data_IF_127487346347
#
_entry.id   IF_127487346347
#
_cell.length_a   1.000
_cell.length_b   1.000
_cell.length_c   1.000
_cell.angle_alpha   90.00
_cell.angle_beta   90.00
_cell.angle_gamma   90.00
#
_symmetry.space_group_name_H-M   'P 1'
#
loop_
_entity.id
_entity.type
_entity.pdbx_description
1 polymer ?
#
# COMPACT_ATOMS: atom_id res chain seq x y z
N UNK A 1 -57.97 -46.85 27.30
CA UNK A 1 -57.83 -48.12 26.79
C UNK A 1 -56.44 -48.57 27.26
N UNK A 2 -56.43 -49.32 28.00
CA UNK A 2 -55.11 -50.22 28.81
C UNK A 2 -54.61 -51.03 27.41
N UNK A 3 -53.92 -51.01 26.76
CA UNK A 3 -53.57 -52.43 25.96
C UNK A 3 -52.43 -52.82 26.17
N UNK A 4 -52.02 -54.55 26.56
CA UNK A 4 -50.72 -54.69 26.30
C UNK A 4 -50.40 -55.86 25.93
N UNK A 5 -49.42 -56.21 25.20
CA UNK A 5 -48.69 -56.78 24.29
C UNK A 5 -47.59 -57.85 25.00
N UNK A 6 -47.34 -59.53 25.35
CA UNK A 6 -46.11 -59.73 24.83
C UNK A 6 -45.40 -60.30 23.69
N UNK A 7 -46.17 -60.35 22.57
CA UNK A 7 -45.99 -60.88 21.16
C UNK A 7 -45.11 -59.75 20.92
N UNK A 8 -43.49 -60.74 20.49
CA UNK A 8 -42.80 -59.50 19.56
C UNK A 8 -43.44 -59.47 18.26
N UNK A 9 -43.18 -57.98 18.34
CA UNK A 9 -43.51 -56.77 17.30
C UNK A 9 -45.03 -56.80 16.70
N UNK A 10 -45.70 -57.21 17.57
CA UNK A 10 -46.88 -56.60 17.53
C UNK A 10 -47.44 -55.16 18.52
N UNK A 11 -48.50 -54.58 17.88
CA UNK A 11 -48.42 -53.28 18.30
C UNK A 11 -49.93 -53.64 19.56
N UNK A 12 -49.81 -53.21 21.19
CA UNK A 12 -50.26 -53.02 22.06
C UNK A 12 -51.93 -52.48 21.74
N UNK A 13 -51.80 -51.20 21.13
CA UNK A 13 -53.15 -50.65 20.98
C UNK A 13 -52.59 -50.09 19.42
N UNK A 14 -53.49 -49.88 18.33
CA UNK A 14 -53.67 -49.42 16.97
C UNK A 14 -54.72 -48.45 16.89
N UNK A 15 -54.34 -47.30 16.56
CA UNK A 15 -55.33 -46.42 16.27
C UNK A 15 -55.33 -46.20 14.62
N UNK A 16 -56.34 -46.06 13.99
CA UNK A 16 -56.64 -46.18 12.59
C UNK A 16 -57.40 -44.72 12.04
N UNK A 17 -57.55 -43.76 11.18
CA UNK A 17 -58.43 -42.57 11.28
C UNK A 17 -58.26 -42.39 9.79
N UNK A 18 -59.07 -41.93 8.88
CA UNK A 18 -59.48 -41.77 7.63
C UNK A 18 -59.62 -40.77 7.15
N UNK A 19 -60.09 -39.29 8.83
CA UNK A 19 -60.03 -37.92 8.06
C UNK A 19 -60.33 -37.55 9.47
N UNK A 20 -59.57 -37.99 10.29
CA UNK A 20 -58.85 -37.44 11.89
C UNK A 20 -57.76 -38.08 12.40
N UNK A 21 -57.49 -37.45 13.48
CA UNK A 21 -56.05 -38.31 14.38
C UNK A 21 -56.44 -39.39 14.10
N UNK A 22 -55.44 -40.34 14.08
CA UNK A 22 -55.86 -41.98 15.14
C UNK A 22 -55.48 -41.85 16.64
N UNK A 23 -54.78 -41.11 17.14
CA UNK A 23 -54.99 -40.90 18.60
C UNK A 23 -54.84 -39.41 18.60
N UNK A 24 -55.39 -38.71 19.98
CA UNK A 24 -56.00 -37.63 20.39
C UNK A 24 -55.55 -37.88 21.90
N UNK A 25 -54.80 -37.34 22.43
CA UNK A 25 -54.37 -37.56 24.04
C UNK A 25 -54.32 -35.33 24.51
N UNK A 26 -54.55 -35.10 25.65
CA UNK A 26 -55.18 -34.05 26.08
C UNK A 26 -54.85 -34.62 27.66
N UNK A 27 -53.72 -33.37 28.50
CA UNK A 27 -54.00 -33.60 30.11
C UNK A 27 -53.42 -32.41 30.25
N UNK A 28 -53.76 -32.21 31.68
CA UNK A 28 -54.17 -30.54 32.35
C UNK A 28 -52.63 -30.60 33.06
N UNK A 29 -52.28 -31.71 33.99
CA UNK A 29 -51.02 -31.68 34.71
C UNK A 29 -50.39 -32.86 34.78
N UNK A 30 -50.18 -33.22 33.50
CA UNK A 30 -49.18 -34.10 33.27
C UNK A 30 -48.99 -34.58 31.57
N UNK A 31 -48.04 -35.28 31.36
CA UNK A 31 -47.93 -35.34 29.24
C UNK A 31 -49.19 -35.75 28.77
N UNK A 32 -49.46 -35.35 27.99
CA UNK A 32 -50.52 -35.66 27.17
C UNK A 32 -50.19 -36.86 26.31
N UNK A 33 -48.75 -37.03 25.81
CA UNK A 33 -48.40 -38.35 25.54
C UNK A 33 -46.91 -38.73 26.21
N UNK A 34 -46.39 -39.81 26.96
CA UNK A 34 -45.56 -40.22 27.55
C UNK A 34 -44.58 -41.16 27.02
N UNK A 35 -43.50 -41.62 26.23
CA UNK A 35 -42.63 -42.62 25.09
C UNK A 35 -42.11 -43.02 26.10
N UNK A 36 -41.77 -44.44 26.41
CA UNK A 36 -40.46 -44.50 27.33
C UNK A 36 -39.98 -46.04 26.36
N UNK A 37 -38.45 -46.38 25.63
CA UNK A 37 -38.36 -47.39 25.13
C UNK A 37 -36.94 -47.99 26.09
N UNK A 38 -36.92 -48.99 25.94
CA UNK A 38 -35.67 -49.87 26.58
C UNK A 38 -35.10 -50.50 25.65
N UNK A 39 -35.69 -50.49 24.24
CA UNK A 39 -34.81 -50.82 22.83
C UNK A 39 -33.39 -50.47 22.25
N UNK A 40 -32.49 -51.28 22.27
CA UNK A 40 -31.44 -50.99 21.76
C UNK A 40 -31.74 -50.32 20.32
N UNK A 41 -32.96 -50.67 19.55
CA UNK A 41 -32.42 -50.38 17.77
C UNK A 41 -33.59 -49.99 17.61
N UNK A 42 -34.87 -49.04 18.54
CA UNK A 42 -36.19 -48.79 18.03
C UNK A 42 -36.33 -47.06 18.59
N UNK A 43 -36.84 -46.46 18.09
CA UNK A 43 -37.22 -45.11 18.28
C UNK A 43 -38.47 -45.16 19.58
N UNK A 44 -38.19 -44.73 20.85
CA UNK A 44 -39.61 -44.14 21.45
C UNK A 44 -40.40 -43.44 20.68
N UNK A 45 -40.55 -42.70 20.08
CA UNK A 45 -41.47 -42.26 19.07
C UNK A 45 -40.67 -41.99 17.85
N UNK A 46 -41.66 -42.82 16.62
CA UNK A 46 -41.22 -42.15 15.57
C UNK A 46 -42.31 -42.20 14.80
N UNK A 47 -41.90 -40.90 14.00
CA UNK A 47 -42.87 -40.13 12.68
C UNK A 47 -42.55 -40.25 11.57
N UNK A 48 -43.65 -40.63 10.28
CA UNK A 48 -43.26 -40.37 9.09
C UNK A 48 -44.36 -40.38 8.07
N UNK A 49 -44.17 -39.43 7.06
CA UNK A 49 -45.13 -38.69 6.47
C UNK A 49 -44.56 -39.54 5.10
N UNK A 50 -45.67 -40.23 4.44
CA UNK A 50 -45.03 -40.80 3.23
C UNK A 50 -45.37 -40.39 2.46
N UNK A 51 -46.39 -39.47 2.00
CA UNK A 51 -46.54 -38.76 0.52
C UNK A 51 -45.51 -37.67 0.47
N UNK A 52 -44.82 -37.97 -0.83
CA UNK A 52 -43.58 -37.19 -1.10
C UNK A 52 -44.34 -36.19 -1.40
N UNK A 53 -45.41 -35.80 -1.99
CA UNK A 53 -45.97 -34.48 -2.37
C UNK A 53 -46.43 -33.61 -1.17
N UNK A 54 -46.65 -34.40 0.06
CA UNK A 54 -47.04 -33.79 1.14
C UNK A 54 -46.48 -32.85 1.91
N UNK A 55 -46.59 -31.47 2.08
CA UNK A 55 -46.06 -30.32 2.80
C UNK A 55 -46.25 -30.33 4.11
N UNK A 56 -46.63 -31.12 5.42
CA UNK A 56 -47.07 -30.81 6.36
C UNK A 56 -45.91 -31.57 6.91
N UNK A 57 -45.28 -30.96 8.05
CA UNK A 57 -44.52 -31.12 9.11
C UNK A 57 -44.80 -32.72 9.62
N UNK A 58 -43.84 -33.20 9.89
CA UNK A 58 -44.22 -34.95 10.67
C UNK A 58 -44.18 -35.11 12.11
N UNK A 59 -43.40 -33.51 12.49
CA UNK A 59 -43.87 -33.07 14.08
C UNK A 59 -43.89 -32.00 14.21
N UNK A 60 -44.76 -31.65 14.76
CA UNK A 60 -44.96 -29.82 15.20
C UNK A 60 -45.18 -29.77 16.28
N UNK A 61 -44.89 -28.85 17.23
CA UNK A 61 -44.33 -28.76 18.68
C UNK A 61 -44.35 -26.64 18.75
N UNK A 62 -45.60 -26.69 19.47
CA UNK A 62 -46.05 -25.16 19.48
C UNK A 62 -45.63 -24.48 21.38
N UNK A 63 -45.11 -23.95 21.91
CA UNK A 63 -44.74 -23.45 23.48
C UNK A 63 -45.26 -22.21 23.46
N UNK A 64 -46.09 -22.05 23.77
CA UNK A 64 -46.56 -20.15 24.25
C UNK A 64 -45.88 -19.99 25.87
N UNK A 65 -45.61 -20.91 26.26
CA UNK A 65 -45.05 -20.38 27.66
C UNK A 65 -43.39 -20.05 27.13
N UNK A 66 -42.41 -20.23 28.50
CA UNK A 66 -41.02 -20.08 28.82
C UNK A 66 -40.19 -21.23 28.36
N UNK A 67 -40.46 -22.27 28.60
CA UNK A 67 -39.73 -23.56 28.21
C UNK A 67 -39.38 -23.33 26.93
N UNK A 68 -38.66 -24.47 26.50
CA UNK A 68 -37.94 -24.95 25.25
C UNK A 68 -39.17 -25.51 24.70
N UNK A 69 -39.34 -25.06 23.27
CA UNK A 69 -40.30 -26.10 22.56
C UNK A 69 -40.16 -27.29 22.52
N UNK A 70 -38.61 -27.73 22.10
CA UNK A 70 -37.69 -28.85 21.88
C UNK A 70 -36.44 -29.10 22.73
N UNK A 71 -36.60 -30.10 23.45
CA UNK A 71 -35.44 -30.64 24.57
C UNK A 71 -34.76 -31.66 23.95
N UNK A 72 -33.57 -32.10 23.83
CA UNK A 72 -32.71 -33.01 23.48
C UNK A 72 -31.90 -32.94 24.44
N UNK A 73 -31.41 -34.38 24.75
CA UNK A 73 -30.31 -34.55 25.48
C UNK A 73 -29.80 -35.82 25.20
N UNK A 74 -28.46 -36.31 25.24
CA UNK A 74 -28.18 -37.68 24.63
C UNK A 74 -26.95 -37.49 25.63
N UNK A 75 -26.21 -39.17 25.47
CA UNK A 75 -24.95 -39.25 26.51
C UNK A 75 -24.01 -39.53 24.89
N UNK A 76 -23.69 -40.58 24.55
CA UNK A 76 -22.90 -41.08 22.97
C UNK A 76 -23.70 -40.57 22.22
N UNK A 77 -23.57 -39.84 21.16
CA UNK A 77 -24.25 -39.83 20.25
C UNK A 77 -24.83 -38.28 19.77
N UNK A 78 -25.37 -37.99 18.50
CA UNK A 78 -26.06 -36.69 18.06
C UNK A 78 -27.41 -36.51 19.03
N UNK A 79 -27.71 -35.16 19.73
CA UNK A 79 -28.81 -34.78 19.97
C UNK A 79 -29.80 -34.61 18.70
N UNK A 80 -29.22 -34.21 17.86
CA UNK A 80 -29.95 -33.76 16.67
C UNK A 80 -29.74 -34.22 15.78
N UNK A 81 -29.46 -35.33 14.70
CA UNK A 81 -29.07 -35.09 13.48
C UNK A 81 -30.47 -35.19 12.41
N UNK A 82 -29.51 -33.86 11.50
CA UNK A 82 -30.59 -33.51 9.91
C UNK A 82 -30.25 -33.14 9.09
N UNK A 83 -30.87 -33.85 8.17
CA UNK A 83 -30.92 -34.23 6.84
C UNK A 83 -31.78 -33.83 5.84
N UNK A 84 -31.08 -33.23 4.77
CA UNK A 84 -32.45 -32.49 3.77
C UNK A 84 -31.79 -32.64 2.54
N UNK A 85 -32.85 -32.75 1.16
CA UNK A 85 -31.88 -33.21 -0.24
C UNK A 85 -32.75 -31.98 -0.98
N UNK A 86 -33.39 -30.89 -0.88
CA UNK A 86 -33.70 -29.73 -1.90
C UNK A 86 -33.96 -28.67 -0.41
N UNK A 87 -34.03 -28.36 0.69
CA UNK A 87 -34.57 -27.36 1.83
C UNK A 87 -32.87 -27.10 2.82
N UNK A 88 -33.10 -26.38 3.65
CA UNK A 88 -32.38 -26.15 4.67
C UNK A 88 -32.82 -27.19 5.66
N UNK A 89 -31.66 -28.23 5.76
CA UNK A 89 -31.90 -29.09 7.16
C UNK A 89 -32.46 -28.52 8.75
N UNK A 90 -31.75 -27.43 8.79
CA UNK A 90 -31.83 -26.75 10.30
C UNK A 90 -32.31 -25.36 9.80
N UNK A 91 -33.60 -24.53 10.32
CA UNK A 91 -33.48 -23.55 10.23
C UNK A 91 -33.76 -22.94 11.82
N UNK A 92 -33.55 -21.56 11.86
CA UNK A 92 -33.81 -21.09 13.05
C UNK A 92 -33.65 -19.59 12.90
N UNK A 93 -34.70 -18.76 13.37
CA UNK A 93 -35.05 -17.25 13.36
C UNK A 93 -35.87 -16.90 14.55
N UNK A 94 -35.32 -15.79 15.46
CA UNK A 94 -35.75 -15.31 16.42
C UNK A 94 -35.93 -12.77 15.89
N UNK A 95 -37.11 -12.65 16.57
CA UNK A 95 -37.72 -11.48 16.80
C UNK A 95 -36.99 -11.34 18.07
N UNK A 96 -36.19 -11.87 19.06
CA UNK A 96 -36.15 -11.09 20.04
C UNK A 96 -34.38 -10.42 20.12
N UNK A 97 -34.83 -9.25 20.72
CA UNK A 97 -33.86 -8.14 20.68
C UNK A 97 -32.41 -8.28 21.17
N UNK A 98 -31.94 -9.44 21.72
CA UNK A 98 -31.09 -9.75 22.44
C UNK A 98 -30.83 -11.41 22.53
N UNK A 99 -31.45 -12.11 22.09
CA UNK A 99 -31.22 -13.68 21.88
C UNK A 99 -30.43 -14.05 20.54
N UNK A 100 -29.67 -14.85 20.98
CA UNK A 100 -28.79 -15.54 19.49
C UNK A 100 -30.29 -16.28 19.05
N UNK A 101 -29.97 -16.78 17.60
CA UNK A 101 -31.31 -17.66 17.19
C UNK A 101 -30.51 -18.80 17.03
N UNK A 102 -28.95 -19.13 17.17
CA UNK A 102 -28.23 -20.49 17.47
C UNK A 102 -27.23 -20.22 18.19
N UNK A 103 -27.08 -20.65 19.46
CA UNK A 103 -26.17 -20.36 20.82
C UNK A 103 -25.27 -21.93 20.42
N UNK A 104 -24.08 -22.10 20.51
CA UNK A 104 -23.44 -23.56 20.62
C UNK A 104 -21.37 -23.07 21.62
N UNK A 105 -22.25 -23.99 22.47
CA UNK A 105 -21.18 -24.05 23.46
C UNK A 105 -20.29 -25.46 23.62
N UNK A 106 -19.23 -25.25 24.05
CA UNK A 106 -18.33 -26.46 24.60
C UNK A 106 -18.14 -25.63 26.31
N UNK A 107 -18.17 -26.65 27.09
CA UNK A 107 -17.97 -26.59 28.67
C UNK A 107 -16.26 -27.12 28.59
N UNK A 108 -16.23 -28.41 28.05
CA UNK A 108 -15.06 -28.89 27.94
C UNK A 108 -13.71 -27.86 27.97
N UNK A 109 -13.00 -27.43 28.95
CA UNK A 109 -12.11 -26.58 28.45
C UNK A 109 -10.54 -27.38 28.03
N UNK A 110 -10.48 -28.66 28.03
CA UNK A 110 -9.00 -29.78 27.47
C UNK A 110 -9.72 -29.82 25.93
N UNK A 111 -11.21 -29.85 25.52
CA UNK A 111 -11.48 -30.18 24.30
C UNK A 111 -10.72 -29.63 22.83
N UNK A 112 -10.33 -30.50 22.02
CA UNK A 112 -9.86 -30.45 20.78
C UNK A 112 -11.20 -30.07 19.53
N UNK A 113 -12.39 -30.40 19.91
CA UNK A 113 -13.29 -30.44 19.14
C UNK A 113 -13.74 -28.77 18.47
N UNK A 114 -14.07 -28.80 16.86
CA UNK A 114 -14.65 -27.43 16.33
C UNK A 114 -15.98 -27.48 17.08
N UNK A 115 -15.89 -25.67 17.48
CA UNK A 115 -17.77 -25.95 18.09
C UNK A 115 -18.57 -25.52 16.81
N UNK A 116 -18.20 -25.32 15.17
CA UNK A 116 -18.99 -25.30 14.66
C UNK A 116 -17.89 -25.82 13.02
N UNK A 117 -18.32 -27.21 12.84
CA UNK A 117 -17.25 -27.47 11.11
C UNK A 117 -18.22 -27.64 10.26
N UNK A 118 -17.90 -27.24 9.06
CA UNK A 118 -18.51 -27.34 7.94
C UNK A 118 -17.73 -27.42 6.69
N UNK A 119 -17.77 -28.57 5.90
CA UNK A 119 -17.44 -28.70 4.62
C UNK A 119 -18.03 -28.52 3.13
N UNK A 120 -17.93 -28.00 2.29
CA UNK A 120 -18.63 -27.36 1.05
C UNK A 120 -17.88 -27.72 0.05
N UNK A 121 -18.38 -28.52 -0.85
CA UNK A 121 -17.70 -29.28 -1.77
C UNK A 121 -18.89 -28.71 -2.98
N UNK A 122 -19.36 -27.72 -3.15
CA UNK A 122 -19.98 -26.94 -3.75
C UNK A 122 -19.31 -25.89 -4.33
N UNK A 123 -19.69 -24.85 -5.03
CA UNK A 123 -19.49 -23.68 -5.53
C UNK A 123 -19.75 -22.30 -4.69
N UNK A 124 -20.51 -22.59 -3.86
CA UNK A 124 -21.40 -21.63 -3.14
C UNK A 124 -20.18 -21.26 -1.67
N UNK A 125 -20.72 -20.01 -0.93
CA UNK A 125 -19.37 -19.74 0.26
C UNK A 125 -19.65 -21.00 1.02
N UNK A 126 -18.61 -21.13 2.20
CA UNK A 126 -19.01 -21.96 3.11
C UNK A 126 -19.83 -21.47 4.45
N UNK A 127 -19.41 -20.15 4.84
CA UNK A 127 -20.13 -19.36 5.65
C UNK A 127 -20.86 -17.66 4.58
N UNK A 128 -21.69 -17.42 4.88
CA UNK A 128 -22.36 -16.29 4.15
C UNK A 128 -22.92 -15.59 5.20
N UNK A 129 -22.63 -14.30 5.60
CA UNK A 129 -23.37 -13.72 6.85
C UNK A 129 -23.19 -12.28 5.78
N UNK A 130 -24.69 -11.50 6.49
CA UNK A 130 -25.15 -10.64 6.33
C UNK A 130 -25.71 -9.13 7.12
N UNK A 131 -24.70 -8.34 7.86
CA UNK A 131 -25.32 -7.94 8.74
C UNK A 131 -25.45 -6.44 8.66
N UNK A 132 -26.71 -5.44 8.75
CA UNK A 132 -26.92 -4.20 8.51
C UNK A 132 -26.24 -3.31 9.59
N UNK A 133 -26.17 -3.33 10.80
CA UNK A 133 -25.36 -2.47 11.74
C UNK A 133 -24.33 -3.76 12.86
N UNK A 134 -23.41 -2.84 13.49
CA UNK A 134 -22.80 -4.08 14.22
C UNK A 134 -21.75 -4.84 13.18
N UNK A 135 -20.99 -5.38 14.07
CA UNK A 135 -19.61 -6.54 13.33
C UNK A 135 -20.50 -7.49 12.59
N UNK A 136 -19.73 -7.99 11.38
CA UNK A 136 -20.59 -9.31 10.70
C UNK A 136 -19.70 -10.41 11.45
N UNK A 137 -18.66 -10.31 11.70
CA UNK A 137 -17.81 -11.58 12.50
C UNK A 137 -17.49 -10.52 13.48
N UNK A 138 -17.62 -10.84 15.00
CA UNK A 138 -16.43 -10.55 15.96
C UNK A 138 -15.52 -11.98 16.73
N UNK A 139 -14.24 -11.51 16.44
CA UNK A 139 -13.51 -13.16 16.68
C UNK A 139 -12.32 -13.30 17.15
N UNK A 140 -12.50 -14.16 18.65
CA UNK A 140 -11.42 -13.49 19.53
C UNK A 140 -10.72 -14.83 20.46
N UNK A 141 -9.01 -14.95 20.06
CA UNK A 141 -8.54 -15.98 20.78
C UNK A 141 -7.46 -15.30 21.83
N UNK A 142 -7.25 -16.32 22.48
CA UNK A 142 -6.02 -16.17 23.69
C UNK A 142 -4.60 -17.14 23.09
N UNK A 143 -4.66 -17.81 22.80
CA UNK A 143 -3.34 -18.61 22.93
C UNK A 143 -3.40 -19.18 21.05
N UNK A 144 -4.17 -18.82 20.42
CA UNK A 144 -4.03 -19.14 18.97
C UNK A 144 -4.53 -18.00 17.87
N UNK A 145 -4.52 -18.32 16.54
CA UNK A 145 -4.77 -17.09 15.54
C UNK A 145 -6.50 -17.33 15.72
N UNK A 146 -7.20 -15.81 15.77
CA UNK A 146 -8.42 -15.60 16.05
C UNK A 146 -8.72 -15.84 14.60
N UNK A 147 -8.65 -15.62 13.35
CA UNK A 147 -8.77 -16.08 11.83
C UNK A 147 -7.73 -16.76 11.29
N UNK A 148 -7.90 -17.75 10.58
CA UNK A 148 -6.92 -18.35 9.33
C UNK A 148 -7.42 -18.36 8.24
N UNK A 149 -6.66 -17.99 7.05
CA UNK A 149 -7.31 -18.17 5.72
C UNK A 149 -6.15 -18.53 4.98
N UNK A 150 -6.57 -19.35 4.13
CA UNK A 150 -5.66 -20.13 3.04
C UNK A 150 -6.51 -20.27 1.69
N UNK A 151 -5.62 -20.09 0.76
CA UNK A 151 -6.00 -21.08 -0.65
C UNK A 151 -5.27 -20.92 -1.61
N UNK A 152 -5.18 -22.46 -2.12
CA UNK A 152 -4.51 -22.65 -3.29
C UNK A 152 -5.20 -22.20 -4.68
N UNK A 153 -6.30 -21.38 -4.52
CA UNK A 153 -6.49 -20.78 -6.18
C UNK A 153 -5.62 -19.92 -6.74
N UNK A 154 -5.42 -20.03 -8.14
CA UNK A 154 -4.70 -19.02 -8.62
C UNK A 154 -4.59 -17.81 -9.02
N UNK A 155 -6.22 -17.19 -9.00
CA UNK A 155 -6.13 -16.17 -9.13
C UNK A 155 -7.37 -15.66 -8.31
N UNK A 156 -7.29 -16.12 -7.06
CA UNK A 156 -8.18 -15.51 -5.68
C UNK A 156 -7.79 -15.28 -4.40
N UNK A 157 -7.60 -13.95 -3.96
CA UNK A 157 -7.37 -13.43 -2.46
C UNK A 157 -7.76 -14.43 -1.62
N UNK A 158 -6.55 -14.88 -1.13
CA UNK A 158 -6.99 -15.79 0.31
C UNK A 158 -8.06 -14.56 1.40
N UNK A 159 -7.52 -13.29 1.69
CA UNK A 159 -8.54 -12.38 2.30
C UNK A 159 -9.17 -11.39 1.32
N UNK A 160 -10.07 -10.75 0.93
CA UNK A 160 -10.33 -9.64 0.52
C UNK A 160 -11.28 -8.61 1.16
N UNK A 161 -10.80 -7.27 1.09
CA UNK A 161 -11.37 -6.46 2.30
C UNK A 161 -11.75 -4.96 1.20
N UNK A 162 -13.00 -4.74 1.41
CA UNK A 162 -13.22 -3.74 0.56
C UNK A 162 -14.56 -2.34 1.27
N UNK A 163 -13.95 -1.32 1.35
CA UNK A 163 -14.79 -0.69 1.58
C UNK A 163 -15.16 0.45 0.62
N UNK A 164 -16.69 0.01 -0.14
CA UNK A 164 -17.69 1.03 -0.60
C UNK A 164 -17.82 1.67 -0.86
N UNK A 165 -17.86 2.57 0.24
CA UNK A 165 -18.53 3.82 0.02
C UNK A 165 -17.40 5.01 0.14
N UNK A 166 -17.29 5.90 -0.98
CA UNK A 166 -16.56 6.70 -1.55
C UNK A 166 -16.21 7.59 -0.55
N UNK A 167 -17.04 7.88 -0.03
CA UNK A 167 -16.81 9.13 1.33
C UNK A 167 -16.53 8.77 2.73
N UNK A 168 -16.37 7.39 2.87
CA UNK A 168 -16.21 6.51 4.01
C UNK A 168 -14.61 6.82 4.57
N UNK A 169 -14.30 7.12 5.29
CA UNK A 169 -12.65 7.42 5.93
C UNK A 169 -12.16 6.49 6.85
N UNK A 170 -13.15 5.51 6.90
CA UNK A 170 -12.29 4.19 7.48
C UNK A 170 -11.66 3.19 6.44
N UNK A 171 -10.43 2.69 7.50
CA UNK A 171 -9.52 1.53 7.09
C UNK A 171 -10.02 0.45 6.59
N UNK A 172 -9.76 0.04 5.64
CA UNK A 172 -10.50 -1.22 4.82
C UNK A 172 -9.35 -2.50 5.58
N UNK A 173 -8.56 -2.51 6.26
CA UNK A 173 -7.62 -2.75 7.28
C UNK A 173 -7.10 -2.13 8.16
N UNK A 174 -7.30 -2.65 9.53
CA UNK A 174 -6.40 -2.07 10.72
C UNK A 174 -6.16 -3.27 11.58
N UNK A 175 -4.72 -2.59 11.89
CA UNK A 175 -4.12 -3.76 12.67
C UNK A 175 -3.17 -2.76 14.09
N UNK A 176 -3.38 -2.94 15.15
CA UNK A 176 -2.90 -2.65 15.97
C UNK A 176 -1.94 -3.69 17.04
N UNK A 177 -0.43 -3.36 16.71
CA UNK A 177 0.04 -4.23 17.89
C UNK A 177 1.27 -3.76 18.60
N UNK A 178 0.53 -4.05 20.24
CA UNK A 178 1.13 -3.36 21.21
C UNK A 178 2.35 -4.61 21.52
N UNK A 179 2.36 -5.51 21.19
CA UNK A 179 3.26 -6.91 21.39
C UNK A 179 4.63 -6.45 20.69
N UNK A 180 5.89 -7.35 21.05
CA UNK A 180 7.05 -6.81 20.06
C UNK A 180 7.49 -7.39 18.58
N UNK A 181 6.32 -7.89 18.12
CA UNK A 181 6.07 -8.46 16.40
C UNK A 181 5.93 -7.48 15.79
N UNK A 182 6.03 -7.73 14.53
CA UNK A 182 5.50 -6.94 13.39
C UNK A 182 4.29 -6.68 13.80
N UNK A 183 3.64 -5.75 12.98
CA UNK A 183 2.00 -5.43 12.76
C UNK A 183 1.64 -5.81 12.09
N UNK A 184 2.09 -6.61 10.91
CA UNK A 184 1.62 -6.70 9.37
C UNK A 184 3.41 -7.12 9.33
N UNK A 185 3.31 -8.58 8.49
CA UNK A 185 4.35 -9.53 8.00
C UNK A 185 4.01 -10.11 6.98
N UNK A 186 4.82 -9.51 5.59
CA UNK A 186 4.67 -10.08 4.57
C UNK A 186 5.65 -10.76 4.02
N UNK A 187 5.71 -12.01 3.05
CA UNK A 187 6.63 -12.74 2.71
C UNK A 187 6.28 -13.31 1.71
N UNK A 188 6.63 -13.08 0.10
CA UNK A 188 6.13 -13.16 -1.35
C UNK A 188 7.28 -13.83 -1.93
N UNK A 189 7.08 -14.99 -2.37
CA UNK A 189 7.84 -15.82 -3.62
C UNK A 189 8.27 -15.20 -4.80
N UNK A 190 7.29 -14.30 -5.38
CA UNK A 190 7.92 -13.61 -7.03
C UNK A 190 6.70 -13.07 -6.83
N UNK A 191 7.19 -11.30 -7.26
CA UNK A 191 6.02 -10.50 -7.52
C UNK A 191 6.09 -9.22 -5.97
N UNK A 192 5.57 -8.21 -6.51
CA UNK A 192 5.68 -7.41 -4.96
C UNK A 192 5.23 -8.13 -4.07
N UNK A 193 5.13 -7.71 -3.11
CA UNK A 193 5.00 -7.96 -1.75
C UNK A 193 3.93 -7.07 -1.41
N UNK A 194 4.20 -6.24 -1.29
CA UNK A 194 2.73 -4.97 -1.42
C UNK A 194 2.76 -4.12 -3.02
N UNK A 195 1.68 -3.64 -3.31
CA UNK A 195 1.66 -3.29 -4.03
C UNK A 195 0.57 -1.99 -3.77
N UNK A 196 0.97 -0.80 -3.45
CA UNK A 196 0.38 -0.07 -2.91
C UNK A 196 0.07 0.91 -3.88
N UNK A 197 -1.53 1.80 -3.90
CA UNK A 197 -1.48 3.29 -5.12
C UNK A 197 -2.60 4.03 -3.95
N UNK A 198 -1.84 5.02 -4.53
CA UNK A 198 -3.09 6.33 -4.40
C UNK A 198 -3.32 7.13 -5.05
N UNK A 199 -4.42 7.79 -5.07
CA UNK A 199 -4.67 8.87 -6.31
C UNK A 199 -4.38 10.51 -5.43
N UNK A 200 -4.70 10.95 -4.79
CA UNK A 200 -4.21 11.95 -3.78
C UNK A 200 -3.84 11.87 -2.44
N UNK A 201 -3.22 10.90 -2.05
CA UNK A 201 -2.60 11.09 -0.83
C UNK A 201 -1.51 10.09 -0.92
N UNK A 202 -0.78 9.98 -0.08
CA UNK A 202 0.66 8.98 -0.24
C UNK A 202 0.20 7.87 -0.29
N UNK A 203 0.55 7.23 -0.53
CA UNK A 203 0.47 5.68 -1.08
C UNK A 203 0.74 4.96 0.21
N UNK A 204 2.37 5.25 0.90
CA UNK A 204 2.70 4.57 1.89
C UNK A 204 3.14 5.67 3.01
N UNK A 205 2.84 4.99 4.47
CA UNK A 205 3.54 6.57 5.22
C UNK A 205 4.05 5.70 6.50
N UNK A 206 5.19 6.02 6.85
CA UNK A 206 5.78 5.63 7.70
C UNK A 206 6.46 6.66 8.50
N UNK A 207 6.22 6.34 10.13
CA UNK A 207 6.65 7.24 10.95
C UNK A 207 7.46 6.05 12.25
N UNK A 208 8.62 6.66 12.77
CA UNK A 208 8.75 5.98 13.96
C UNK A 208 9.71 6.80 14.84
N UNK A 209 10.05 6.34 16.19
CA UNK A 209 10.32 7.00 17.73
C UNK A 209 11.30 7.03 17.90
N UNK A 210 11.82 5.61 17.12
CA UNK A 210 12.98 5.11 17.51
C UNK A 210 14.11 5.96 17.20
N UNK A 211 14.88 5.71 18.55
CA UNK A 211 15.99 6.97 18.57
C UNK A 211 17.27 6.08 17.98
N UNK A 212 16.98 4.89 17.61
CA UNK A 212 18.34 3.93 16.59
C UNK A 212 17.78 3.17 15.26
N UNK A 213 16.88 3.58 14.87
CA UNK A 213 16.05 2.51 13.73
C UNK A 213 15.37 3.98 12.47
N UNK A 214 15.59 3.13 11.46
CA UNK A 214 15.19 3.71 10.33
C UNK A 214 13.64 3.74 10.17
N UNK A 215 12.93 4.69 9.59
CA UNK A 215 11.19 4.80 9.88
C UNK A 215 11.30 3.74 8.33
N UNK A 216 12.04 3.76 7.45
CA UNK A 216 11.70 2.98 6.41
C UNK A 216 13.31 2.63 6.13
N UNK A 217 13.73 0.74 5.68
CA UNK A 217 14.47 0.44 5.19
C UNK A 217 14.05 -0.53 4.21
N UNK A 218 15.21 -0.24 3.44
CA UNK A 218 15.34 -0.99 1.95
C UNK A 218 16.48 -1.52 1.72
N UNK A 219 16.13 -2.92 1.19
CA UNK A 219 17.81 -3.54 1.30
C UNK A 219 16.76 -4.45 -0.44
N UNK A 220 18.41 -4.70 -1.12
CA UNK A 220 18.50 -5.39 -1.97
C UNK A 220 19.63 -6.47 -1.87
N UNK A 221 19.26 -7.59 -1.57
CA UNK A 221 20.31 -8.72 -0.82
C UNK A 221 20.86 -9.75 -1.65
N UNK A 222 20.31 -9.52 -2.95
CA UNK A 222 21.15 -10.33 -3.85
C UNK A 222 22.39 -9.24 -4.34
N UNK A 223 23.78 -9.73 -3.86
CA UNK A 223 24.84 -9.09 -4.48
C UNK A 223 25.19 -9.07 -5.46
N UNK A 224 24.57 -9.75 -6.80
CA UNK A 224 24.94 -9.82 -8.26
C UNK A 224 23.60 -9.09 -8.80
N UNK A 225 23.04 -8.04 -8.34
CA UNK A 225 21.56 -7.16 -8.44
C UNK A 225 22.55 -5.90 -8.80
N UNK A 226 22.29 -5.76 -10.16
CA UNK A 226 21.83 -3.99 -10.51
C UNK A 226 21.05 -3.30 -9.88
N UNK A 227 20.19 -3.74 -9.61
CA UNK A 227 18.99 -2.89 -9.68
C UNK A 227 18.98 -1.90 -7.90
N UNK A 228 18.62 -0.77 -8.42
CA UNK A 228 18.18 -0.13 -6.32
C UNK A 228 17.66 -0.37 -5.62
N UNK A 229 18.02 -0.71 -4.54
CA UNK A 229 16.96 -0.89 -3.46
C UNK A 229 16.21 -0.52 -2.88
N UNK A 230 15.81 1.41 -3.52
CA UNK A 230 15.15 2.07 -3.46
C UNK A 230 14.98 2.50 -4.92
N UNK A 231 14.03 3.11 -5.59
CA UNK A 231 14.15 3.89 -7.04
C UNK A 231 12.90 4.57 -6.70
N UNK A 232 12.84 5.92 -7.77
CA UNK A 232 11.94 7.12 -7.69
C UNK A 232 11.84 7.49 -8.41
N UNK A 233 10.96 7.27 -9.15
CA UNK A 233 10.55 8.34 -10.42
C UNK A 233 10.03 9.41 -10.39
N UNK A 234 9.53 10.76 -11.07
CA UNK A 234 8.51 11.81 -10.73
C UNK A 234 8.57 12.08 -12.11
N UNK A 235 7.44 11.97 -12.83
CA UNK A 235 7.27 12.36 -14.30
C UNK A 235 6.68 13.72 -14.50
N UNK A 236 6.26 14.39 -13.64
CA UNK A 236 6.21 16.28 -13.98
C UNK A 236 7.45 17.04 -13.57
N UNK A 237 7.32 18.21 -13.34
CA UNK A 237 8.46 18.89 -12.92
C UNK A 237 9.57 18.60 -11.34
N UNK A 238 8.20 18.18 -10.83
CA UNK A 238 8.93 18.08 -9.00
C UNK A 238 9.98 17.06 -8.57
N UNK A 239 10.77 17.12 -7.46
CA UNK A 239 11.50 16.08 -7.87
C UNK A 239 10.96 14.92 -7.07
N UNK A 240 11.99 13.70 -7.78
CA UNK A 240 11.69 12.18 -7.37
C UNK A 240 11.78 11.98 -5.69
N UNK A 241 13.05 12.79 -4.84
CA UNK A 241 13.06 13.00 -3.82
C UNK A 241 13.16 14.17 -2.99
N UNK A 242 13.10 14.34 -1.70
CA UNK A 242 12.93 15.39 -1.35
C UNK A 242 13.32 15.11 0.66
N UNK A 243 14.94 15.35 1.02
CA UNK A 243 15.24 15.18 2.02
C UNK A 243 15.61 16.19 3.06
N UNK A 244 15.12 16.34 4.23
CA UNK A 244 15.20 17.66 5.14
C UNK A 244 16.15 17.00 6.50
N UNK A 245 17.75 17.09 5.94
CA UNK A 245 18.54 16.35 6.84
C UNK A 245 19.84 16.57 6.29
N UNK A 246 20.80 15.56 6.51
CA UNK A 246 21.75 15.06 5.71
C UNK A 246 21.85 14.08 5.00
N UNK A 247 22.14 13.93 3.56
CA UNK A 247 22.33 12.56 2.89
C UNK A 247 23.74 12.13 3.34
N UNK A 248 23.81 10.82 3.65
CA UNK A 248 25.49 10.31 3.79
C UNK A 248 25.19 9.46 2.26
N UNK A 249 26.31 9.27 1.60
CA UNK A 249 26.66 8.55 0.30
C UNK A 249 27.46 7.65 0.51
N UNK A 250 28.21 6.13 0.88
CA UNK A 250 29.45 5.67 1.11
C UNK A 250 30.39 5.44 -0.13
N UNK A 251 29.35 5.99 -1.08
CA UNK A 251 29.87 5.19 -2.95
C UNK A 251 29.56 6.80 -3.54
N UNK A 252 29.41 6.73 -4.96
CA UNK A 252 29.15 7.76 -5.78
C UNK A 252 27.68 8.51 -6.04
N UNK A 253 27.56 9.80 -5.98
CA UNK A 253 26.73 10.39 -6.04
C UNK A 253 27.21 10.59 -7.86
N UNK A 254 25.71 10.08 -8.56
CA UNK A 254 26.16 9.82 -10.62
C UNK A 254 25.14 11.12 -10.73
N UNK A 255 26.01 11.96 -11.08
CA UNK A 255 25.01 13.34 -11.63
C UNK A 255 25.18 13.14 -13.53
N UNK A 256 24.19 13.93 -14.11
CA UNK A 256 24.31 13.90 -15.54
C UNK A 256 24.68 15.56 -16.25
N UNK A 257 24.69 15.97 -15.18
CA UNK A 257 25.46 17.73 -15.79
C UNK A 257 26.71 17.56 -15.94
N UNK A 258 26.69 18.79 -16.10
CA UNK A 258 28.54 19.17 -16.59
C UNK A 258 29.42 20.11 -15.76
N UNK A 259 28.39 20.75 -14.97
CA UNK A 259 29.49 21.58 -13.96
C UNK A 259 28.85 21.81 -13.04
N UNK A 260 29.65 22.17 -11.97
CA UNK A 260 29.21 22.98 -10.64
C UNK A 260 28.66 24.11 -10.52
N UNK A 261 27.34 24.48 -10.63
CA UNK A 261 27.17 26.01 -10.53
C UNK A 261 26.80 26.48 -9.34
N UNK A 262 26.55 27.61 -8.77
CA UNK A 262 26.11 28.26 -8.14
C UNK A 262 25.44 29.64 -8.81
N UNK A 263 24.23 29.57 -7.88
CA UNK A 263 23.00 31.17 -8.07
C UNK A 263 23.34 32.48 -7.30
N UNK A 264 23.53 33.21 -8.71
CA UNK A 264 23.79 34.44 -8.03
C UNK A 264 22.50 35.62 -9.07
N UNK A 265 22.60 36.66 -7.92
CA UNK A 265 22.09 37.73 -8.54
C UNK A 265 22.48 38.42 -9.46
N UNK A 266 21.43 38.54 -10.75
CA UNK A 266 22.14 39.71 -11.89
C UNK A 266 21.76 41.07 -11.69
N UNK A 267 22.67 42.06 -11.78
CA UNK A 267 22.36 43.21 -11.64
C UNK A 267 20.96 43.41 -12.35
N UNK A 268 19.73 44.22 -11.81
CA UNK A 268 18.45 44.36 -12.38
C UNK A 268 18.42 45.23 -13.32
N UNK A 269 19.35 45.99 -14.11
CA UNK A 269 19.81 46.54 -15.27
C UNK A 269 19.70 45.42 -16.70
N UNK A 270 20.25 44.63 -16.47
CA UNK A 270 20.80 43.40 -17.69
C UNK A 270 19.49 42.24 -17.80
N UNK A 271 18.98 41.48 -16.89
CA UNK A 271 18.08 40.81 -17.24
C UNK A 271 17.69 40.01 -18.25
N UNK A 272 17.26 40.87 -19.55
CA UNK A 272 16.81 40.16 -20.31
C UNK A 272 18.37 40.23 -21.66
N UNK A 273 19.18 40.21 -21.15
CA UNK A 273 20.78 40.70 -22.36
C UNK A 273 20.97 39.48 -21.80
N UNK A 274 21.35 38.67 -20.64
CA UNK A 274 22.26 37.94 -20.01
C UNK A 274 21.24 36.66 -20.32
N UNK A 275 22.08 35.73 -21.37
CA UNK A 275 21.58 34.37 -21.46
C UNK A 275 22.44 33.48 -21.23
N UNK A 276 22.33 32.26 -20.88
CA UNK A 276 23.50 30.93 -20.77
C UNK A 276 24.81 31.17 -22.16
N UNK A 277 25.91 30.84 -21.72
CA UNK A 277 26.88 31.79 -22.31
C UNK A 277 27.68 32.63 -21.91
N UNK A 278 26.83 33.51 -21.23
CA UNK A 278 27.35 34.53 -21.12
C UNK A 278 28.52 34.72 -20.30
N UNK A 279 29.40 35.48 -20.20
CA UNK A 279 30.46 35.82 -19.58
C UNK A 279 30.41 36.73 -18.29
N UNK A 280 30.09 36.59 -16.92
CA UNK A 280 30.14 37.73 -16.01
C UNK A 280 30.84 38.12 -14.78
N UNK A 281 31.09 39.21 -14.35
CA UNK A 281 31.86 39.92 -13.52
C UNK A 281 31.26 40.04 -12.00
N UNK A 282 31.59 39.69 -11.16
CA UNK A 282 31.49 40.30 -9.80
C UNK A 282 31.46 41.93 -9.54
N UNK A 283 29.37 42.12 -9.36
CA UNK A 283 29.26 43.62 -8.98
C UNK A 283 28.86 43.43 -7.44
N UNK A 284 29.43 42.83 -6.18
CA UNK A 284 29.33 43.09 -5.08
C UNK A 284 28.80 41.81 -4.44
N UNK A 285 28.90 41.98 -3.31
CA UNK A 285 27.86 40.49 -2.82
C UNK A 285 27.53 39.89 -3.36
N UNK A 286 27.17 38.74 -3.73
CA UNK A 286 25.90 38.00 -3.87
C UNK A 286 25.51 38.51 -5.51
N UNK A 287 25.67 39.36 -6.38
CA UNK A 287 25.72 39.76 -7.56
C UNK A 287 26.84 39.81 -8.54
N UNK A 288 26.44 39.36 -9.72
CA UNK A 288 26.93 39.52 -11.21
C UNK A 288 26.24 40.46 -11.95
N UNK A 289 27.11 40.98 -12.91
CA UNK A 289 26.90 41.46 -13.93
C UNK A 289 27.55 41.03 -15.78
N UNK A 290 26.95 41.57 -16.92
CA UNK A 290 27.93 40.79 -17.76
C UNK A 290 29.22 41.77 -17.88
N UNK A 291 30.22 40.98 -18.23
CA UNK A 291 31.49 41.79 -18.81
C UNK A 291 31.78 42.47 -19.61
N UNK A 292 32.54 43.43 -19.95
CA UNK A 292 31.95 44.61 -20.62
C UNK A 292 33.74 45.54 -20.89
N UNK A 293 34.37 44.50 -20.26
CA UNK A 293 36.19 44.92 -20.77
C UNK A 293 37.09 43.68 -20.39
N UNK A 294 37.93 43.77 -21.03
CA UNK A 294 39.00 43.24 -21.70
C UNK A 294 39.88 42.20 -20.26
N UNK A 295 40.50 41.38 -20.10
CA UNK A 295 41.04 41.52 -18.65
C UNK A 295 40.16 41.91 -17.51
N UNK A 296 39.52 41.99 -17.46
CA UNK A 296 38.95 41.97 -16.00
C UNK A 296 38.93 40.85 -15.07
N UNK A 297 39.45 41.53 -13.91
CA UNK A 297 40.09 41.04 -12.60
C UNK A 297 39.28 40.01 -11.79
N UNK A 298 38.02 40.77 -11.77
CA UNK A 298 36.82 40.34 -11.28
C UNK A 298 35.91 39.22 -12.01
N UNK A 299 36.35 38.64 -12.85
CA UNK A 299 35.70 37.42 -14.12
C UNK A 299 35.36 36.38 -12.67
N UNK A 300 33.40 36.53 -12.77
CA UNK A 300 32.91 35.13 -12.07
C UNK A 300 32.69 34.15 -12.58
N UNK A 301 32.47 34.11 -13.48
CA UNK A 301 32.57 32.62 -14.24
C UNK A 301 31.54 32.97 -15.90
N UNK A 302 30.78 32.06 -16.39
CA UNK A 302 30.27 32.37 -17.50
C UNK A 302 28.94 31.55 -16.64
N UNK A 303 27.66 32.13 -17.34
CA UNK A 303 26.19 31.30 -17.01
C UNK A 303 25.89 30.20 -17.49
N UNK A 304 25.64 29.21 -16.94
CA UNK A 304 25.56 27.84 -17.37
C UNK A 304 24.15 27.49 -17.79
N UNK A 305 24.29 26.31 -18.70
CA UNK A 305 23.40 25.69 -19.29
C UNK A 305 22.92 26.03 -20.91
N UNK A 306 24.06 26.32 -21.40
CA UNK A 306 23.89 26.61 -23.04
C UNK A 306 24.20 25.64 -23.58
N UNK A 307 23.88 25.39 -25.09
CA UNK A 307 24.41 24.09 -25.84
C UNK A 307 23.93 22.34 -25.03
N UNK A 308 24.44 21.95 -25.08
CA UNK A 308 24.04 20.49 -24.53
C UNK A 308 24.58 20.38 -23.07
N UNK A 309 25.49 21.41 -22.65
CA UNK A 309 25.76 21.00 -21.33
C UNK A 309 24.41 21.61 -20.02
N UNK A 310 24.48 21.58 -19.01
CA UNK A 310 23.34 21.24 -17.71
C UNK A 310 24.39 21.44 -16.86
N UNK A 311 23.73 22.15 -15.53
CA UNK A 311 24.82 22.06 -14.11
C UNK A 311 24.15 20.54 -13.56
N UNK A 312 25.17 19.79 -13.13
CA UNK A 312 25.07 18.93 -12.74
C UNK A 312 24.65 18.90 -10.93
N UNK A 313 25.43 20.23 -10.66
CA UNK A 313 24.94 20.26 -8.94
C UNK A 313 24.58 22.23 -8.98
N UNK A 314 23.65 22.78 -8.65
CA UNK A 314 23.35 23.57 -7.98
C UNK A 314 23.48 24.18 -6.97
N UNK A 315 24.51 24.99 -6.39
CA UNK A 315 24.28 25.44 -4.76
C UNK A 315 23.95 26.99 -4.93
N UNK A 316 23.16 26.99 -3.54
CA UNK A 316 22.16 28.18 -2.91
C UNK A 316 21.29 28.64 -4.24
N UNK A 317 20.87 27.52 -3.91
CA UNK A 317 19.06 26.89 -4.30
C UNK A 317 17.90 27.79 -3.70
N UNK A 318 17.84 28.47 -3.56
CA UNK A 318 16.98 29.27 -2.86
C UNK A 318 15.79 29.67 -3.66
N UNK A 319 14.35 29.50 -3.10
CA UNK A 319 12.62 29.64 -4.16
C UNK A 319 13.05 30.73 -4.37
N UNK A 320 12.87 30.87 -5.81
CA UNK A 320 13.16 31.63 -7.16
C UNK A 320 12.93 32.72 -6.90
N UNK A 321 13.27 33.66 -6.52
CA UNK A 321 13.53 35.29 -6.38
C UNK A 321 13.78 35.24 -8.23
N UNK A 322 13.09 35.84 -9.10
CA UNK A 322 13.20 36.00 -10.26
C UNK A 322 14.52 36.79 -10.19
N UNK A 323 15.96 36.41 -11.36
CA UNK A 323 16.91 37.02 -11.56
C UNK A 323 17.96 36.20 -10.95
N UNK A 324 17.91 35.29 -10.65
CA UNK A 324 19.13 34.30 -10.33
C UNK A 324 19.05 33.29 -11.18
N UNK A 325 20.96 33.40 -11.63
CA UNK A 325 21.42 32.31 -12.62
C UNK A 325 22.41 31.74 -12.20
N UNK A 326 22.27 30.43 -12.69
CA UNK A 326 23.50 29.15 -12.16
C UNK A 326 24.64 29.78 -12.90
N UNK A 327 25.61 30.25 -12.39
CA UNK A 327 26.85 30.55 -12.94
C UNK A 327 28.10 29.27 -12.74
N UNK A 328 28.39 28.28 -13.74
CA UNK A 328 30.08 27.75 -13.36
C UNK A 328 30.77 28.22 -12.89
N UNK A 329 30.87 27.61 -11.84
CA UNK A 329 32.37 27.57 -11.32
C UNK A 329 33.52 27.03 -11.76
N UNK A 330 32.69 25.57 -11.59
CA UNK A 330 33.96 24.45 -11.87
C UNK A 330 33.40 23.82 -13.36
N UNK A 331 33.94 23.49 -14.10
CA UNK A 331 33.48 21.84 -14.91
C UNK A 331 33.50 22.63 -16.82
N UNK A 332 32.64 21.71 -17.72
CA UNK A 332 32.34 22.31 -18.81
C UNK A 332 31.16 23.27 -19.24
N UNK A 333 31.67 23.89 -19.35
CA UNK A 333 30.05 25.19 -20.05
C UNK A 333 30.48 25.27 -21.66
N UNK A 334 29.51 25.50 -22.11
CA UNK A 334 29.50 26.96 -23.52
C UNK A 334 29.53 28.45 -23.06
N UNK A 335 30.45 28.64 -23.45
CA UNK A 335 30.94 30.36 -23.31
C UNK A 335 30.73 30.92 -24.47
N UNK A 336 29.96 32.23 -24.24
CA UNK A 336 30.30 32.78 -25.33
C UNK A 336 31.87 33.21 -25.77
N UNK A 337 32.10 33.55 -27.55
CA UNK A 337 33.49 33.78 -27.18
C UNK A 337 33.90 34.86 -28.72
N UNK A 338 34.70 36.02 -28.74
CA UNK A 338 35.05 36.55 -29.91
C UNK A 338 36.33 36.31 -30.11
N UNK A 339 36.70 35.59 -30.98
CA UNK A 339 37.95 35.55 -31.77
C UNK A 339 38.59 36.86 -32.94
N UNK A 340 37.64 37.56 -32.92
CA UNK A 340 37.77 38.67 -33.46
C UNK A 340 39.59 39.15 -33.41
N UNK A 341 40.09 39.21 -31.78
CA UNK A 341 41.31 39.58 -31.62
C UNK A 341 42.18 38.64 -31.49
N UNK A 342 41.47 37.33 -31.78
CA UNK A 342 42.73 36.15 -32.44
C UNK A 342 42.38 35.14 -32.55
N UNK A 343 42.83 34.14 -33.19
CA UNK A 343 42.04 32.84 -33.22
C UNK A 343 42.14 31.86 -32.04
N UNK A 344 40.93 31.16 -32.03
CA UNK A 344 41.14 30.63 -30.47
C UNK A 344 41.24 29.12 -30.91
N UNK A 345 42.63 28.27 -30.17
CA UNK A 345 42.76 26.70 -30.28
C UNK A 345 42.52 26.22 -29.47
N UNK A 346 42.38 24.69 -29.28
CA UNK A 346 41.53 23.89 -28.19
C UNK A 346 42.79 23.98 -26.90
N UNK A 347 42.99 24.57 -25.95
CA UNK A 347 43.40 24.34 -24.53
C UNK A 347 43.90 26.08 -24.51
N UNK A 348 43.79 27.00 -25.72
CA UNK A 348 44.16 28.31 -25.25
C UNK A 348 43.58 28.63 -23.98
N UNK A 349 43.82 29.69 -22.80
CA UNK A 349 43.61 30.08 -21.93
C UNK A 349 42.11 31.22 -22.53
N UNK A 350 41.45 31.30 -21.57
CA UNK A 350 40.13 32.80 -22.34
C UNK A 350 40.32 33.50 -21.36
N UNK A 351 40.15 34.63 -21.57
CA UNK A 351 39.75 36.06 -20.51
C UNK A 351 38.67 37.03 -21.16
N UNK A 352 38.02 37.70 -20.15
CA UNK A 352 36.98 38.22 -20.65
C UNK A 352 37.46 39.11 -21.68
N UNK A 353 36.29 39.81 -22.68
CA UNK A 353 36.36 40.26 -24.03
C UNK A 353 35.88 42.03 -23.64
N UNK A 354 36.22 42.97 -24.42
CA UNK A 354 35.64 44.40 -24.74
C UNK A 354 33.71 43.95 -25.33
N UNK A 355 34.27 42.77 -26.19
CA UNK A 355 32.49 42.39 -26.35
C UNK A 355 31.83 41.80 -25.50
N UNK A 356 30.71 42.82 -24.86
CA UNK A 356 29.61 42.37 -23.85
C UNK A 356 29.51 40.86 -23.35
N UNK A 357 29.62 40.25 -22.45
CA UNK A 357 28.94 39.04 -22.25
C UNK A 357 30.21 38.14 -22.74
N UNK A 358 31.33 38.41 -23.40
CA UNK A 358 31.96 37.29 -23.87
C UNK A 358 33.79 37.41 -23.59
N UNK A 359 33.91 35.96 -23.37
CA UNK A 359 35.49 35.85 -23.36
C UNK A 359 36.51 36.19 -24.91
N UNK A 360 37.53 36.30 -24.85
CA UNK A 360 38.39 36.35 -25.88
C UNK A 360 39.71 35.30 -25.63
N UNK A 361 40.84 34.93 -26.21
CA UNK A 361 41.63 34.64 -26.10
C UNK A 361 42.74 35.30 -25.16
N UNK A 362 43.24 34.96 -23.78
CA UNK A 362 44.41 35.46 -23.14
C UNK A 362 45.54 35.58 -23.78
N UNK A 363 46.63 36.61 -24.37
CA UNK A 363 47.40 37.11 -24.76
C UNK A 363 48.33 37.52 -24.39
N UNK A 364 48.04 37.92 -23.30
CA UNK A 364 48.68 39.24 -22.59
C UNK A 364 49.23 38.53 -21.19
N UNK A 365 49.89 37.87 -21.02
CA UNK A 365 50.66 37.13 -19.82
C UNK A 365 50.53 37.85 -18.42
N UNK A 366 50.87 39.40 -18.49
CA UNK A 366 51.23 40.00 -17.39
C UNK A 366 49.40 40.47 -16.96
N UNK A 367 48.66 40.49 -17.74
CA UNK A 367 47.15 41.31 -17.68
C UNK A 367 46.44 39.84 -16.97
N UNK A 368 46.77 38.56 -17.44
CA UNK A 368 46.36 36.97 -17.39
C UNK A 368 45.90 36.67 -15.84
N UNK A 369 46.64 37.14 -14.80
CA UNK A 369 46.89 36.72 -13.25
C UNK A 369 45.11 37.29 -13.14
N UNK A 370 44.53 36.69 -12.37
CA UNK A 370 43.21 36.66 -11.83
C UNK A 370 42.00 37.06 -13.30
N UNK A 371 42.06 37.40 -13.88
CA UNK A 371 41.76 37.25 -15.37
C UNK A 371 40.89 36.26 -16.04
N UNK A 372 42.11 35.04 -16.11
CA UNK A 372 41.66 33.65 -16.68
C UNK A 372 40.46 33.51 -16.04
N UNK A 373 39.15 33.26 -17.14
CA UNK A 373 37.98 32.28 -17.12
C UNK A 373 38.02 30.89 -17.30
N UNK A 374 39.10 30.44 -17.85
CA UNK A 374 39.31 28.50 -18.29
C UNK A 374 39.91 28.57 -19.54
N UNK A 375 39.93 27.56 -20.07
CA UNK A 375 40.62 26.79 -21.31
C UNK A 375 39.55 26.66 -22.19
N UNK A 376 39.73 26.82 -23.63
CA UNK A 376 38.82 26.46 -25.01
C UNK A 376 38.99 25.14 -25.30
N UNK A 377 37.91 24.21 -25.46
CA UNK A 377 37.77 23.06 -25.65
C UNK A 377 37.21 22.44 -27.09
N UNK A 378 36.98 23.60 -27.79
CA UNK A 378 37.24 24.03 -29.18
C UNK A 378 37.81 25.23 -29.86
N UNK A 379 38.33 25.13 -30.77
CA UNK A 379 38.35 25.95 -31.65
C UNK A 379 37.63 26.97 -32.00
N UNK A 380 37.91 28.10 -32.26
CA UNK A 380 37.01 29.32 -33.28
C UNK A 380 37.96 29.83 -33.85
N UNK A 381 37.76 30.00 -35.73
CA UNK A 381 38.85 30.35 -36.36
C UNK A 381 39.07 31.68 -36.13
N UNK A 382 37.54 32.69 -36.31
CA UNK A 382 37.22 34.05 -35.93
C UNK A 382 36.25 34.57 -35.83
N UNK A 383 35.77 35.90 -35.45
CA UNK A 383 34.61 36.03 -35.32
C UNK A 383 33.80 36.28 -34.02
N UNK A 384 32.40 35.97 -33.55
CA UNK A 384 31.73 35.59 -32.29
C UNK A 384 31.38 33.60 -32.21
N UNK A 385 31.17 33.39 -31.57
CA UNK A 385 30.99 31.84 -31.23
C UNK A 385 30.43 31.60 -30.42
N UNK A 386 29.49 30.67 -29.74
CA UNK A 386 29.32 29.73 -28.48
C UNK A 386 30.21 28.65 -28.65
N UNK A 387 31.42 28.52 -27.69
CA UNK A 387 31.84 27.25 -27.73
C UNK A 387 32.19 26.40 -26.73
N UNK A 388 32.82 25.17 -26.32
CA UNK A 388 32.78 24.67 -25.18
C UNK A 388 34.29 24.87 -24.42
N UNK A 389 33.55 25.58 -23.45
CA UNK A 389 35.59 26.00 -22.62
C UNK A 389 35.01 24.58 -21.04
N UNK A 390 36.62 24.54 -20.51
CA UNK A 390 36.74 23.94 -18.96
C UNK A 390 37.06 25.60 -18.24
N UNK A 391 35.98 25.46 -17.06
CA UNK A 391 35.97 26.88 -16.26
C UNK A 391 36.72 26.07 -15.34
N UNK A 392 37.79 27.21 -15.18
CA UNK A 392 39.01 27.04 -14.01
C UNK A 392 39.19 28.11 -13.59
N UNK A 393 38.14 28.83 -12.46
CA UNK A 393 38.20 30.09 -11.51
C UNK A 393 39.89 30.16 -10.75
N UNK A 394 40.14 30.72 -10.73
CA UNK A 394 41.85 31.20 -10.58
C UNK A 394 42.37 32.06 -9.48
#
# INVERSE_FOLDING_TARGET
>A
MHGETSRPGEAAVKGTSKSGPGIHGISQEFDGVHATTNSPQNAAIAGYNLNTEGTGATLFAENRGRGPGLFARTGPGAAVDAKSEGFEAVHAETNATGAAAVAVYSLNTEGAGALVFGENRGRGPGVFVRTGQGAALDARSETFEALHAETNASEVAAIAAYNVNPTGTGASLFADNRGRGPGVFVRTGIGAAVDARSEAYEAVHAETNSPNTAAIAAYNLNADSTGAALYADHRGVGPAGFFKGNVIVTGDVLLTGADLAENFSLAETETDEVVPGTVVVLDGIDRVRMSTSAYDSKVAGVVSGAGDYRPGVILDHRDQRAGRYPLALVGKVYCRVDASYAPVGVGDLLTTSDTPGHAMKALDPGRSFGAVIGKAMSALDGGIGLIPILVLLR
#
